data_IF_546311456986
#
_entry.id   IF_546311456986
#
_cell.length_a   1.000
_cell.length_b   1.000
_cell.length_c   1.000
_cell.angle_alpha   90.00
_cell.angle_beta   90.00
_cell.angle_gamma   90.00
#
_symmetry.space_group_name_H-M   'P 1'
#
loop_
_entity.id
_entity.type
_entity.pdbx_description
1 polymer ?
#
# COMPACT_ATOMS: atom_id res chain seq x y z
N UNK A 1 -9.48 -9.30 16.11
CA UNK A 1 -9.68 -10.09 15.21
C UNK A 1 -11.47 -10.11 14.53
N UNK A 2 -11.59 -9.76 13.58
CA UNK A 2 -12.80 -9.60 13.14
C UNK A 2 -12.78 -11.21 12.05
N UNK A 3 -13.60 -11.94 12.21
CA UNK A 3 -13.85 -12.49 11.07
C UNK A 3 -14.72 -12.16 10.12
N UNK A 4 -13.92 -11.77 9.38
CA UNK A 4 -15.34 -11.56 8.07
C UNK A 4 -15.74 -12.63 7.38
N UNK A 5 -16.92 -13.17 7.97
CA UNK A 5 -17.97 -14.01 6.80
C UNK A 5 -18.02 -13.63 5.79
N UNK A 6 -17.34 -14.50 5.02
CA UNK A 6 -17.50 -14.44 3.47
C UNK A 6 -19.10 -14.75 3.30
N UNK A 7 -19.55 -13.74 2.47
CA UNK A 7 -20.61 -14.19 1.74
C UNK A 7 -20.78 -14.43 0.53
N UNK A 8 -20.88 -15.85 0.82
CA UNK A 8 -20.89 -16.35 -0.57
C UNK A 8 -21.97 -15.95 -1.49
N UNK A 9 -21.77 -15.36 -2.55
CA UNK A 9 -22.78 -14.96 -4.15
C UNK A 9 -22.13 -15.97 -4.87
N UNK A 10 -23.14 -17.00 -4.54
CA UNK A 10 -23.73 -18.03 -5.66
C UNK A 10 -23.84 -17.57 -6.82
N UNK A 11 -23.41 -17.27 -7.75
CA UNK A 11 -23.35 -17.02 -9.00
C UNK A 11 -22.68 -18.47 -9.89
N UNK A 12 -23.90 -19.25 -10.11
CA UNK A 12 -23.94 -20.38 -10.93
C UNK A 12 -23.69 -19.93 -12.39
N UNK A 13 -22.76 -19.51 -13.17
CA UNK A 13 -22.16 -19.26 -14.35
C UNK A 13 -22.53 -20.86 -14.82
N UNK A 14 -23.54 -20.92 -15.42
CA UNK A 14 -24.07 -22.21 -16.04
C UNK A 14 -22.91 -22.09 -17.19
N UNK A 15 -22.14 -23.38 -17.19
CA UNK A 15 -20.98 -23.69 -18.14
C UNK A 15 -21.76 -23.91 -19.40
N UNK A 16 -22.78 -23.31 -20.60
CA UNK A 16 -23.21 -23.70 -21.35
C UNK A 16 -21.82 -23.80 -22.54
N UNK A 17 -21.80 -24.82 -22.86
CA UNK A 17 -20.47 -25.00 -23.36
C UNK A 17 -21.46 -25.01 -25.01
N UNK A 18 -21.52 -23.92 -25.23
CA UNK A 18 -21.55 -23.69 -27.01
C UNK A 18 -20.36 -22.87 -27.12
N UNK A 19 -19.71 -23.94 -28.31
CA UNK A 19 -18.38 -22.99 -29.52
C UNK A 19 -19.30 -21.49 -29.88
N UNK A 20 -19.06 -20.68 -29.00
CA UNK A 20 -19.70 -19.36 -29.42
C UNK A 20 -18.69 -19.15 -30.81
N UNK A 21 -19.35 -19.28 -32.08
CA UNK A 21 -18.24 -18.69 -33.06
C UNK A 21 -17.44 -16.91 -32.29
N UNK A 22 -15.80 -17.48 -32.09
CA UNK A 22 -15.23 -16.41 -31.99
C UNK A 22 -15.64 -15.27 -33.00
N UNK A 23 -15.19 -13.92 -32.64
CA UNK A 23 -15.94 -13.09 -33.57
C UNK A 23 -14.38 -13.07 -34.51
N UNK A 24 -14.55 -13.12 -35.93
CA UNK A 24 -13.39 -13.44 -37.15
C UNK A 24 -12.33 -12.11 -36.79
N UNK A 25 -12.68 -10.90 -36.39
CA UNK A 25 -11.57 -9.68 -35.85
C UNK A 25 -11.92 -9.59 -34.45
N UNK A 26 -11.19 -9.42 -33.82
CA UNK A 26 -11.02 -8.34 -32.26
C UNK A 26 -11.74 -6.61 -32.51
N UNK A 27 -12.85 -6.25 -31.88
CA UNK A 27 -13.47 -5.11 -31.59
C UNK A 27 -12.23 -4.19 -31.91
N UNK A 28 -11.18 -3.60 -31.99
CA UNK A 28 -10.17 -2.78 -32.18
C UNK A 28 -9.89 -2.88 -33.65
N UNK A 29 -9.83 -3.61 -34.11
CA UNK A 29 -9.74 -4.13 -35.95
C UNK A 29 -10.96 -3.61 -36.59
N UNK A 30 -12.29 -4.04 -36.18
CA UNK A 30 -13.30 -4.08 -36.70
C UNK A 30 -13.72 -2.42 -36.55
N UNK A 31 -13.60 -1.71 -35.90
CA UNK A 31 -13.51 -0.22 -35.22
C UNK A 31 -12.34 0.31 -36.21
N UNK A 32 -11.40 0.20 -36.50
CA UNK A 32 -10.45 0.60 -36.69
C UNK A 32 -9.40 -0.14 -37.83
N UNK A 33 -9.83 -0.42 -39.41
CA UNK A 33 -9.09 -0.98 -40.53
C UNK A 33 -7.74 -0.87 -40.43
N UNK A 34 -6.89 0.25 -40.24
CA UNK A 34 -5.42 0.30 -39.96
C UNK A 34 -4.74 -0.52 -39.40
N UNK A 35 -5.79 -1.04 -38.32
CA UNK A 35 -5.24 -2.11 -36.80
C UNK A 35 -4.74 -3.62 -37.42
N UNK A 36 -5.68 -3.74 -38.64
CA UNK A 36 -5.62 -5.35 -39.25
C UNK A 36 -4.46 -5.85 -39.71
N UNK A 37 -3.34 -5.20 -40.28
CA UNK A 37 -2.31 -5.54 -39.90
C UNK A 37 -1.52 -6.22 -38.55
N UNK A 38 -1.93 -5.62 -37.50
CA UNK A 38 -1.56 -6.36 -36.31
C UNK A 38 -2.49 -6.78 -35.38
N UNK A 39 -3.44 -7.43 -36.32
CA UNK A 39 -4.37 -8.07 -35.46
C UNK A 39 -3.68 -9.21 -34.33
N UNK A 40 -3.02 -9.65 -35.28
CA UNK A 40 -2.68 -11.04 -34.33
C UNK A 40 -1.44 -10.44 -33.13
N UNK A 41 -0.73 -9.50 -32.94
CA UNK A 41 0.00 -8.82 -32.42
C UNK A 41 -1.19 -8.47 -30.66
N UNK A 42 -1.95 -7.58 -31.36
CA UNK A 42 -3.15 -7.43 -30.47
C UNK A 42 -3.93 -8.34 -29.82
N UNK A 43 -4.39 -9.17 -30.53
CA UNK A 43 -4.86 -10.87 -30.06
C UNK A 43 -3.76 -11.50 -28.76
N UNK A 44 -2.34 -11.64 -29.28
CA UNK A 44 -1.63 -12.34 -28.56
C UNK A 44 -1.39 -11.44 -26.93
N UNK A 45 -1.35 -10.20 -27.07
CA UNK A 45 -1.32 -9.48 -25.68
C UNK A 45 -2.51 -9.27 -25.29
N UNK A 46 -3.84 -9.13 -25.77
CA UNK A 46 -4.80 -9.57 -25.24
C UNK A 46 -5.02 -11.33 -24.37
N UNK A 47 -4.75 -12.39 -25.12
CA UNK A 47 -4.27 -13.66 -24.53
C UNK A 47 -3.59 -13.78 -23.36
N UNK A 48 -2.38 -12.92 -23.52
CA UNK A 48 -1.26 -12.92 -22.60
C UNK A 48 -1.85 -12.25 -21.38
N UNK A 49 -2.50 -11.10 -21.42
CA UNK A 49 -3.16 -10.74 -20.50
C UNK A 49 -3.87 -11.19 -19.56
N UNK A 50 -5.24 -12.39 -20.02
CA UNK A 50 -5.84 -13.22 -19.56
C UNK A 50 -5.64 -14.47 -18.99
N UNK A 51 -4.19 -15.01 -20.01
CA UNK A 51 -3.00 -15.82 -19.50
C UNK A 51 -2.68 -15.39 -17.83
N UNK A 52 -1.93 -14.23 -17.58
CA UNK A 52 -1.84 -13.60 -16.69
C UNK A 52 -2.97 -13.55 -15.43
N UNK A 53 -3.97 -12.89 -15.65
CA UNK A 53 -5.14 -13.00 -14.55
C UNK A 53 -5.38 -14.23 -14.60
N UNK A 54 -5.87 -15.26 -15.49
CA UNK A 54 -5.97 -16.76 -14.58
C UNK A 54 -4.67 -17.56 -13.55
N UNK A 55 -3.23 -16.66 -13.73
CA UNK A 55 -2.27 -17.02 -12.93
C UNK A 55 -2.45 -16.30 -11.79
N UNK A 56 -2.90 -15.13 -11.76
CA UNK A 56 -2.79 -14.23 -10.09
C UNK A 56 -4.10 -14.94 -9.76
N UNK A 57 -5.32 -15.16 -10.34
CA UNK A 57 -6.95 -15.30 -9.63
C UNK A 57 -6.56 -16.80 -9.07
N UNK A 58 -5.92 -17.63 -9.59
CA UNK A 58 -5.83 -18.99 -9.99
C UNK A 58 -6.97 -19.43 -10.11
N UNK A 59 -6.90 -18.96 -11.84
CA UNK A 59 -8.06 -19.90 -12.53
C UNK A 59 -9.79 -18.96 -11.79
N UNK A 60 -9.98 -17.84 -11.78
CA UNK A 60 -10.77 -17.54 -10.70
C UNK A 60 -11.17 -17.61 -9.44
N UNK A 61 -10.08 -18.72 -8.62
CA UNK A 61 -10.42 -19.19 -7.45
C UNK A 61 -10.38 -17.75 -6.08
N UNK A 62 -9.65 -16.90 -6.73
CA UNK A 62 -9.98 -15.45 -5.57
C UNK A 62 -10.07 -14.37 -6.93
N UNK A 63 -10.33 -13.16 -6.22
CA UNK A 63 -10.48 -11.53 -7.10
C UNK A 63 -8.91 -11.61 -7.58
N UNK A 64 -8.69 -10.23 -8.20
CA UNK A 64 -7.62 -9.92 -8.42
C UNK A 64 -7.51 -8.71 -7.34
N UNK A 65 -8.57 -8.34 -6.69
CA UNK A 65 -8.18 -7.82 -5.69
C UNK A 65 -8.33 -8.48 -4.06
N UNK A 66 -8.09 -9.65 -4.04
CA UNK A 66 -7.74 -10.47 -2.96
C UNK A 66 -6.41 -10.85 -3.37
N UNK A 67 -5.86 -11.00 -4.61
CA UNK A 67 -4.46 -11.30 -5.29
C UNK A 67 -4.13 -9.72 -4.45
N UNK A 68 -4.16 -8.65 -4.44
CA UNK A 68 -3.82 -7.44 -4.36
C UNK A 68 -3.52 -7.31 -2.77
N UNK A 69 -3.60 -8.19 -1.72
CA UNK A 69 -3.62 -7.65 -0.61
C UNK A 69 -2.50 -8.13 -0.07
N UNK A 70 -0.92 -8.03 -0.23
CA UNK A 70 -0.17 -8.02 -0.35
C UNK A 70 0.60 -7.14 0.99
N UNK A 71 0.02 -5.96 1.23
CA UNK A 71 0.40 -5.03 2.69
C UNK A 71 -0.57 -5.87 3.82
N UNK A 72 -1.23 -7.00 3.81
CA UNK A 72 -2.31 -7.38 5.02
C UNK A 72 -0.91 -8.84 5.42
N UNK A 73 -0.20 -8.99 4.21
CA UNK A 73 0.89 -10.35 4.72
C UNK A 73 2.43 -9.54 4.94
N UNK A 74 3.42 -9.15 3.78
CA UNK A 74 3.91 -8.30 3.86
C UNK A 74 4.49 -7.39 5.00
N UNK A 75 5.77 -6.93 5.15
CA UNK A 75 6.30 -6.29 6.51
C UNK A 75 5.70 -6.60 7.97
N UNK A 76 5.61 -5.55 8.48
CA UNK A 76 5.69 -5.90 10.22
C UNK A 76 4.27 -5.93 11.11
N UNK A 77 3.82 -7.34 11.26
CA UNK A 77 2.15 -6.90 11.59
C UNK A 77 2.44 -7.54 13.13
N UNK A 78 2.11 -6.78 13.77
CA UNK A 78 0.76 -7.23 15.34
C UNK A 78 -0.08 -7.89 15.36
N UNK A 79 0.37 -9.39 15.94
CA UNK A 79 -0.26 -10.45 16.41
C UNK A 79 -1.01 -10.45 17.84
N UNK A 80 -1.83 -11.40 18.25
CA UNK A 80 -2.57 -11.51 19.27
C UNK A 80 -1.40 -11.79 20.33
N UNK A 81 -0.34 -12.42 19.83
CA UNK A 81 1.18 -12.50 20.88
C UNK A 81 2.35 -12.31 20.06
N UNK A 82 2.85 -10.97 20.06
CA UNK A 82 4.19 -10.98 19.36
C UNK A 82 3.87 -10.27 17.91
N UNK A 83 4.94 -10.36 17.45
CA UNK A 83 4.79 -9.95 15.78
C UNK A 83 5.18 -11.10 14.65
N UNK A 84 4.98 -10.27 13.59
CA UNK A 84 5.70 -11.04 12.30
C UNK A 84 5.96 -9.93 11.44
N UNK A 85 7.34 -10.73 11.18
CA UNK A 85 7.80 -9.39 9.95
C UNK A 85 7.86 -11.00 8.46
N UNK A 86 7.60 -10.09 7.63
CA UNK A 86 7.47 -11.07 6.60
C UNK A 86 8.15 -9.83 4.98
N UNK A 87 9.00 -10.41 4.58
CA UNK A 87 9.64 -9.72 2.91
C UNK A 87 9.66 -10.59 2.13
N UNK A 88 9.81 -10.31 0.88
CA UNK A 88 10.27 -10.64 -0.52
C UNK A 88 11.14 -10.54 -1.04
N UNK A 89 12.42 -11.39 -0.81
CA UNK A 89 13.76 -11.29 -1.25
C UNK A 89 14.17 -12.55 -1.74
N UNK A 90 14.06 -13.07 -3.14
CA UNK A 90 14.37 -13.95 -4.01
C UNK A 90 15.46 -14.51 -3.84
N UNK A 91 16.68 -13.71 -3.98
CA UNK A 91 18.26 -13.27 -3.80
C UNK A 91 18.84 -13.54 -3.12
N UNK A 92 18.48 -13.05 -1.63
CA UNK A 92 18.65 -13.33 -0.52
C UNK A 92 18.95 -14.45 0.07
N UNK A 93 20.46 -14.33 0.62
CA UNK A 93 20.79 -16.00 1.43
C UNK A 93 20.60 -15.56 2.82
N UNK A 94 20.47 -14.39 3.33
CA UNK A 94 20.28 -14.02 4.87
C UNK A 94 19.89 -12.66 5.30
N UNK A 95 18.82 -12.93 6.07
CA UNK A 95 17.99 -11.36 6.09
C UNK A 95 18.00 -11.31 7.69
N UNK A 96 18.61 -10.46 8.76
CA UNK A 96 18.34 -9.87 9.86
C UNK A 96 17.74 -8.66 10.32
N UNK A 97 16.69 -8.65 10.72
CA UNK A 97 16.29 -7.35 11.74
C UNK A 97 16.81 -6.67 12.70
N UNK A 98 17.65 -5.44 12.24
CA UNK A 98 18.35 -4.34 13.31
C UNK A 98 17.48 -3.34 13.65
N UNK A 99 17.88 -3.09 15.20
CA UNK A 99 16.72 -1.57 15.14
C UNK A 99 17.09 -1.35 16.56
N UNK A 100 16.19 -0.54 17.27
CA UNK A 100 16.39 0.03 19.14
C UNK A 100 16.67 -1.01 19.45
N UNK A 101 16.08 -2.35 19.19
CA UNK A 101 15.07 -3.66 20.36
C UNK A 101 16.87 -4.35 20.46
N UNK A 102 17.69 -4.66 19.54
CA UNK A 102 18.70 -5.42 19.72
C UNK A 102 20.05 -4.72 19.49
N UNK A 103 20.48 -2.96 19.51
CA UNK A 103 20.97 -2.46 19.31
C UNK A 103 21.77 -2.32 18.18
N UNK A 104 20.63 -2.15 17.09
CA UNK A 104 21.41 -2.11 15.78
C UNK A 104 22.22 -3.67 15.50
N UNK A 105 22.36 -4.64 16.33
CA UNK A 105 22.98 -5.85 16.01
C UNK A 105 22.41 -6.84 15.69
N UNK A 106 22.84 -7.76 14.58
CA UNK A 106 22.80 -8.95 14.12
C UNK A 106 22.47 -9.88 15.09
N UNK A 107 21.42 -10.59 15.45
CA UNK A 107 20.97 -11.73 16.11
C UNK A 107 20.38 -12.51 15.63
N UNK A 108 20.67 -13.97 16.21
CA UNK A 108 20.12 -15.35 15.50
C UNK A 108 18.83 -15.07 16.04
N UNK A 109 18.29 -14.57 17.05
CA UNK A 109 16.96 -14.20 17.71
C UNK A 109 15.83 -13.38 16.58
N UNK A 110 16.72 -12.94 15.75
CA UNK A 110 16.19 -11.77 14.55
C UNK A 110 16.76 -11.85 13.90
N UNK A 111 16.92 -13.13 12.60
CA UNK A 111 17.17 -13.84 11.65
C UNK A 111 15.95 -14.16 11.32
N UNK A 112 15.50 -13.79 9.90
CA UNK A 112 14.57 -13.99 9.17
C UNK A 112 14.96 -15.71 8.73
N UNK A 113 13.63 -16.18 8.46
CA UNK A 113 13.88 -17.82 7.98
C UNK A 113 13.49 -17.84 6.86
N UNK A 114 13.84 -18.57 5.82
CA UNK A 114 13.19 -18.09 4.35
C UNK A 114 12.10 -19.61 4.09
N UNK A 115 11.41 -19.09 3.29
CA UNK A 115 10.05 -20.00 3.03
C UNK A 115 9.90 -20.79 1.80
N UNK A 116 10.50 -21.84 1.83
CA UNK A 116 11.30 -22.65 0.92
C UNK A 116 9.99 -22.76 -0.62
N UNK A 117 10.77 -22.60 -1.91
CA UNK A 117 9.88 -22.18 -2.62
C UNK A 117 9.21 -21.43 -3.15
N UNK A 118 9.11 -19.94 -2.51
CA UNK A 118 8.30 -19.06 -2.75
C UNK A 118 9.18 -17.91 -3.05
N UNK A 119 10.22 -17.50 -2.04
CA UNK A 119 11.37 -16.47 -2.36
C UNK A 119 11.35 -15.11 -1.42
N UNK A 120 10.11 -15.67 -0.20
CA UNK A 120 9.33 -14.95 0.92
C UNK A 120 10.44 -14.86 1.93
N UNK A 121 10.48 -14.61 3.12
CA UNK A 121 11.40 -14.64 4.22
C UNK A 121 10.48 -14.61 5.44
N UNK A 122 10.33 -14.98 6.23
CA UNK A 122 9.39 -15.20 7.77
C UNK A 122 10.11 -14.76 9.23
N UNK A 123 9.91 -13.83 10.10
CA UNK A 123 10.62 -14.25 11.56
C UNK A 123 8.88 -13.65 12.48
N UNK A 124 8.81 -14.32 13.35
CA UNK A 124 7.98 -14.67 14.54
C UNK A 124 9.14 -13.99 15.66
N UNK A 125 8.21 -12.76 16.34
CA UNK A 125 9.36 -12.31 17.15
C UNK A 125 8.10 -12.25 18.33
N UNK A 126 8.44 -12.31 19.79
CA UNK A 126 7.76 -12.15 21.13
C UNK A 126 7.33 -10.92 21.58
N UNK A 127 6.48 -10.91 22.16
CA UNK A 127 5.45 -9.88 21.80
C UNK A 127 6.41 -8.41 23.07
N UNK A 128 7.59 -8.78 23.49
CA UNK A 128 8.32 -7.78 24.64
C UNK A 128 9.95 -7.51 23.60
N UNK A 129 10.11 -8.60 22.35
CA UNK A 129 10.84 -7.82 21.78
C UNK A 129 10.96 -6.91 20.51
N UNK A 130 9.80 -5.88 20.74
CA UNK A 130 9.49 -4.59 19.91
C UNK A 130 8.70 -3.96 20.75
N UNK A 131 8.68 -2.82 20.49
CA UNK A 131 7.78 -1.89 21.41
C UNK A 131 7.39 -0.82 19.91
N UNK A 132 5.80 -0.05 20.28
CA UNK A 132 6.26 1.19 19.60
C UNK A 132 6.87 2.06 19.44
N UNK A 133 7.22 2.88 18.09
CA UNK A 133 8.07 3.87 18.24
C UNK A 133 9.50 3.16 18.10
N UNK A 134 10.05 2.00 18.56
CA UNK A 134 11.61 1.46 17.76
C UNK A 134 11.86 1.73 16.14
N UNK A 135 12.34 2.15 16.05
CA UNK A 135 13.38 2.26 14.59
C UNK A 135 13.59 1.02 14.49
N UNK A 136 14.08 0.56 13.38
CA UNK A 136 14.37 -0.64 12.62
C UNK A 136 14.64 -0.54 10.90
N UNK A 137 15.56 -1.58 10.67
CA UNK A 137 16.01 -1.90 8.82
C UNK A 137 15.64 -3.37 8.91
N UNK A 138 16.07 -3.58 8.04
CA UNK A 138 16.90 -4.84 7.51
C UNK A 138 18.51 -4.96 7.23
N UNK A 139 19.06 -6.01 7.57
CA UNK A 139 20.15 -6.10 6.78
C UNK A 139 20.18 -7.53 5.86
N UNK A 140 20.48 -7.27 4.76
CA UNK A 140 20.24 -8.07 3.89
C UNK A 140 21.14 -8.75 3.16
N UNK A 141 21.18 -9.73 3.47
CA UNK A 141 22.65 -10.95 2.42
C UNK A 141 22.20 -11.05 0.89
N UNK A 142 22.90 -11.33 0.45
CA UNK A 142 22.96 -11.99 -1.28
C UNK A 142 24.45 -12.31 -1.50
N UNK A 143 24.31 -13.09 -2.59
CA UNK A 143 25.55 -13.41 -3.46
C UNK A 143 26.75 -12.18 -4.25
N UNK A 144 27.26 -12.00 -3.49
CA UNK A 144 28.44 -10.84 -3.56
C UNK A 144 28.29 -9.78 -2.65
N UNK A 145 27.71 -9.53 -1.80
CA UNK A 145 27.34 -8.47 -0.92
C UNK A 145 26.20 -8.43 -0.05
N UNK A 146 25.97 -7.89 0.84
CA UNK A 146 25.36 -7.27 1.97
C UNK A 146 25.16 -5.87 1.76
N UNK A 147 23.54 -5.42 2.59
CA UNK A 147 23.58 -3.97 3.29
C UNK A 147 21.82 -3.73 3.40
N UNK A 148 21.65 -2.85 4.59
CA UNK A 148 20.98 -1.92 5.22
C UNK A 148 19.81 -1.51 3.91
N UNK A 149 18.38 -2.21 4.65
CA UNK A 149 17.54 -1.71 3.63
C UNK A 149 16.24 -0.99 4.66
N UNK A 150 15.84 -0.40 3.92
CA UNK A 150 14.50 -0.04 4.55
C UNK A 150 12.95 -1.08 4.09
N UNK A 151 12.19 -1.37 4.67
CA UNK A 151 11.64 -3.06 4.42
C UNK A 151 10.64 -2.35 3.54
N UNK A 152 10.47 -3.32 2.59
CA UNK A 152 9.64 -2.95 1.39
C UNK A 152 8.11 -2.25 1.97
N UNK A 153 8.10 -2.88 2.86
CA UNK A 153 5.96 -2.94 3.20
C UNK A 153 6.29 -2.44 4.41
N UNK A 154 6.78 -1.29 4.53
CA UNK A 154 7.21 -0.55 5.93
C UNK A 154 5.86 0.10 5.82
N UNK A 155 4.60 0.30 7.06
CA UNK A 155 3.61 1.54 7.12
C UNK A 155 4.45 2.58 7.57
N UNK A 156 5.62 2.88 8.11
CA UNK A 156 5.63 4.42 8.78
C UNK A 156 7.24 4.06 8.49
N UNK A 157 7.71 4.89 7.93
CA UNK A 157 9.07 5.69 7.88
C UNK A 157 9.51 6.69 8.12
N UNK A 158 10.14 7.20 9.02
CA UNK A 158 10.68 8.28 9.76
C UNK A 158 12.27 8.54 9.42
N UNK A 159 12.47 10.02 9.31
CA UNK A 159 13.60 10.45 8.50
C UNK A 159 14.20 11.44 10.67
N UNK A 160 15.54 10.58 10.86
CA UNK A 160 16.01 11.09 11.99
C UNK A 160 16.69 12.71 11.59
N UNK A 161 16.47 13.83 12.89
CA UNK A 161 16.37 15.05 12.30
C UNK A 161 18.12 15.32 12.55
N UNK A 162 19.15 14.89 12.90
CA UNK A 162 20.39 14.70 12.66
C UNK A 162 21.22 14.36 11.15
N UNK A 163 21.01 13.28 11.36
CA UNK A 163 21.63 12.56 10.62
C UNK A 163 21.16 12.53 9.53
N UNK A 164 19.39 12.48 9.28
CA UNK A 164 18.38 12.48 7.76
C UNK A 164 18.61 11.38 7.27
N UNK A 165 19.29 10.23 8.28
CA UNK A 165 19.16 9.23 8.10
C UNK A 165 17.35 8.60 7.64
N UNK A 166 16.95 8.16 6.89
CA UNK A 166 15.34 7.22 7.40
C UNK A 166 15.61 5.95 8.23
N UNK A 167 14.47 5.55 8.20
CA UNK A 167 14.68 4.20 9.16
C UNK A 167 12.48 3.74 9.00
N UNK A 168 12.29 2.24 9.17
CA UNK A 168 11.18 2.05 9.46
C UNK A 168 10.90 2.20 10.92
N UNK A 169 9.49 2.31 11.31
CA UNK A 169 9.63 2.92 12.56
C UNK A 169 8.14 1.52 13.04
N UNK A 170 8.17 1.03 14.27
CA UNK A 170 7.40 0.12 14.44
C UNK A 170 5.89 0.95 15.08
N UNK A 171 4.73 0.60 14.61
CA UNK A 171 3.48 1.60 14.67
C UNK A 171 2.55 0.73 15.26
N UNK A 172 2.72 0.80 16.63
CA UNK A 172 1.58 0.35 17.18
C UNK A 172 1.26 1.35 18.85
N UNK A 173 0.66 2.57 18.24
CA UNK A 173 0.24 3.35 19.65
C UNK A 173 -0.59 2.75 20.05
N UNK A 174 -0.64 2.95 21.45
CA UNK A 174 -1.31 2.91 22.76
C UNK A 174 -2.62 2.99 22.55
N UNK A 175 -3.22 4.06 21.49
CA UNK A 175 -4.53 4.34 21.39
C UNK A 175 -4.27 4.30 19.97
N UNK A 176 -4.87 3.90 19.35
CA UNK A 176 -5.02 3.55 17.78
C UNK A 176 -6.20 4.18 17.04
N UNK A 177 -6.44 4.83 16.16
CA UNK A 177 -7.12 5.58 15.85
C UNK A 177 -8.62 4.64 15.53
N UNK A 178 -9.42 5.55 15.91
CA UNK A 178 -10.95 4.99 16.08
C UNK A 178 -11.80 5.40 14.85
N UNK A 179 -11.96 4.91 13.51
CA UNK A 179 -13.11 5.75 12.75
C UNK A 179 -14.75 5.49 13.16
N UNK A 180 -14.84 6.96 13.13
CA UNK A 180 -16.27 7.45 13.30
C UNK A 180 -17.40 7.40 12.40
N UNK A 181 -16.71 7.41 11.28
CA UNK A 181 -17.55 6.78 9.24
C UNK A 181 -16.56 5.39 10.00
N UNK A 182 -17.30 4.50 10.00
CA UNK A 182 -17.22 2.86 9.64
C UNK A 182 -17.24 2.29 8.72
N UNK A 183 -18.35 2.87 7.25
CA UNK A 183 -18.84 2.39 6.19
C UNK A 183 -18.87 3.66 5.23
N UNK A 184 -18.01 3.90 4.58
CA UNK A 184 -18.34 5.27 3.77
C UNK A 184 -18.94 4.43 2.20
N UNK A 185 -19.34 5.01 1.44
CA UNK A 185 -19.99 5.00 0.33
C UNK A 185 -19.95 6.18 -0.70
N UNK A 186 -18.98 6.55 -1.98
CA UNK A 186 -18.91 7.21 -2.27
C UNK A 186 -20.19 8.01 -3.20
N UNK A 187 -20.34 9.06 -3.04
CA UNK A 187 -21.68 9.66 -4.17
C UNK A 187 -21.78 8.93 -5.67
N UNK A 188 -22.76 8.13 -6.14
CA UNK A 188 -22.90 8.43 -7.43
C UNK A 188 -22.95 9.63 -8.54
N UNK A 189 -22.99 10.43 -8.15
CA UNK A 189 -22.80 11.39 -8.62
C UNK A 189 -21.60 11.78 -9.46
N UNK A 190 -21.13 12.66 -10.63
CA UNK A 190 -19.85 12.67 -10.91
C UNK A 190 -18.83 13.46 -10.36
N UNK A 191 -17.70 12.98 -10.43
CA UNK A 191 -16.67 13.33 -9.37
C UNK A 191 -16.31 14.83 -9.76
N UNK A 192 -16.30 15.67 -8.94
CA UNK A 192 -15.70 16.95 -8.61
C UNK A 192 -14.52 16.94 -7.61
N UNK A 193 -13.38 16.67 -7.86
CA UNK A 193 -12.04 16.57 -7.88
C UNK A 193 -11.00 17.62 -7.56
N UNK A 194 -10.68 17.66 -6.08
CA UNK A 194 -9.72 18.98 -5.70
C UNK A 194 -9.00 18.31 -5.75
N UNK A 195 -7.18 18.70 -6.23
CA UNK A 195 -6.23 18.15 -5.77
C UNK A 195 -5.47 18.66 -5.41
N UNK A 196 -5.05 18.25 -4.24
CA UNK A 196 -3.92 19.08 -3.25
C UNK A 196 -2.39 17.81 -2.86
N UNK A 197 -1.59 19.17 -2.16
CA UNK A 197 -0.95 18.47 -1.56
C UNK A 197 -0.74 19.13 0.05
N UNK A 198 -0.61 18.35 0.99
CA UNK A 198 -0.87 18.71 2.56
C UNK A 198 0.41 19.61 2.94
N UNK A 199 1.56 19.76 2.43
CA UNK A 199 2.38 20.66 2.71
C UNK A 199 2.33 22.00 2.45
N UNK A 200 2.02 22.01 1.14
CA UNK A 200 1.70 22.99 0.42
C UNK A 200 0.37 23.79 0.51
N UNK A 201 -0.28 23.21 0.91
CA UNK A 201 -2.24 24.24 1.41
C UNK A 201 -1.66 24.94 2.70
N UNK A 202 -1.11 25.56 2.45
CA UNK A 202 -1.46 26.80 3.71
C UNK A 202 -0.42 27.87 3.30
N UNK A 203 -0.60 28.88 3.84
CA UNK A 203 -0.02 30.36 3.72
C UNK A 203 1.29 30.62 4.84
N UNK A 204 1.50 29.60 5.39
CA UNK A 204 2.83 29.95 6.53
C UNK A 204 3.80 29.46 5.99
N UNK A 205 4.78 30.10 6.28
CA UNK A 205 6.08 29.50 6.16
C UNK A 205 6.66 28.61 6.09
N UNK A 206 5.86 27.21 6.48
CA UNK A 206 6.76 26.09 6.58
C UNK A 206 5.62 24.88 5.99
N UNK A 207 5.73 23.85 6.41
CA UNK A 207 5.32 22.31 6.04
C UNK A 207 3.58 22.35 6.14
N UNK A 208 3.53 22.32 5.67
CA UNK A 208 1.54 21.63 6.50
C UNK A 208 1.98 20.19 7.19
N UNK A 209 0.81 20.39 7.73
CA UNK A 209 0.28 18.74 8.28
C UNK A 209 -1.20 18.33 7.90
N UNK A 210 -1.47 16.99 8.58
CA UNK A 210 -2.46 16.48 7.92
C UNK A 210 -3.93 17.03 8.88
N UNK A 211 -3.32 17.80 10.48
CA UNK A 211 -4.39 17.93 11.30
C UNK A 211 -4.64 19.55 10.56
N UNK A 212 -3.56 20.28 10.45
CA UNK A 212 -3.94 21.49 9.73
C UNK A 212 -5.10 21.76 8.24
N UNK A 213 -4.74 21.05 7.56
CA UNK A 213 -5.76 20.65 6.35
C UNK A 213 -6.60 20.37 6.80
N UNK A 214 -6.70 18.94 7.61
CA UNK A 214 -8.25 19.08 8.52
C UNK A 214 -8.95 20.50 8.27
N UNK A 215 -8.49 21.42 9.49
CA UNK A 215 -9.04 22.08 10.41
C UNK A 215 -9.10 23.77 9.10
N UNK A 216 -8.62 23.29 7.99
CA UNK A 216 -8.39 25.09 7.93
C UNK A 216 -8.61 24.66 6.36
N UNK A 217 -8.59 23.69 5.51
CA UNK A 217 -8.74 23.50 4.06
C UNK A 217 -9.87 22.74 3.61
N UNK A 218 -9.71 21.43 4.21
CA UNK A 218 -11.11 20.52 4.22
C UNK A 218 -12.84 21.22 4.04
N UNK A 219 -12.62 22.41 4.74
CA UNK A 219 -14.16 22.78 5.21
C UNK A 219 -14.63 23.89 4.06
N UNK A 220 -13.40 24.77 3.28
CA UNK A 220 -13.54 25.63 2.12
C UNK A 220 -13.88 24.41 0.92
N UNK A 221 -13.16 23.29 0.81
CA UNK A 221 -13.36 22.42 -0.54
C UNK A 221 -14.76 21.93 -0.27
N UNK A 222 -15.15 21.62 1.03
CA UNK A 222 -16.74 20.85 1.53
C UNK A 222 -17.61 22.05 0.80
N UNK A 223 -17.11 23.33 1.35
CA UNK A 223 -17.91 24.93 0.99
C UNK A 223 -18.07 24.82 -0.46
N UNK A 224 -17.42 24.81 -1.20
CA UNK A 224 -16.87 25.10 -2.46
C UNK A 224 -18.01 23.76 -3.68
N UNK A 225 -18.11 22.77 -2.95
CA UNK A 225 -19.31 21.60 -3.29
C UNK A 225 -18.15 20.37 -3.97
N UNK A 226 -17.05 20.71 -3.77
CA UNK A 226 -16.37 19.32 -3.98
C UNK A 226 -16.66 17.71 -3.39
N UNK A 227 -16.55 16.74 -3.81
CA UNK A 227 -17.07 15.47 -3.73
C UNK A 227 -15.97 14.42 -3.36
N UNK A 228 -14.69 14.55 -3.79
CA UNK A 228 -13.30 13.81 -3.93
C UNK A 228 -12.31 14.70 -3.68
N UNK A 229 -11.22 14.73 -2.82
CA UNK A 229 -10.34 14.88 -2.65
C UNK A 229 -8.99 14.39 -2.68
N UNK A 230 -8.14 14.40 -4.31
CA UNK A 230 -7.02 13.84 -4.67
C UNK A 230 -5.73 14.46 -3.86
N UNK A 231 -5.24 13.42 -3.12
CA UNK A 231 -4.05 13.74 -2.22
C UNK A 231 -2.78 13.46 -2.87
N UNK A 232 -1.90 14.32 -3.70
CA UNK A 232 -0.84 13.96 -4.48
C UNK A 232 0.18 13.65 -3.71
N UNK A 233 1.40 12.71 -4.09
CA UNK A 233 2.39 12.66 -3.04
C UNK A 233 2.77 12.49 -1.91
N UNK A 234 1.47 11.81 -1.14
CA UNK A 234 1.28 10.90 0.07
C UNK A 234 2.36 9.84 0.71
N UNK A 235 3.34 9.34 -0.35
CA UNK A 235 3.89 8.48 0.09
C UNK A 235 5.13 8.93 0.77
N UNK A 236 5.75 8.12 1.48
CA UNK A 236 7.28 9.14 2.44
C UNK A 236 8.05 8.93 0.96
N UNK A 237 8.83 10.04 1.06
CA UNK A 237 10.01 10.55 -0.07
C UNK A 237 10.53 10.96 0.87
N UNK A 238 12.20 10.83 0.26
CA UNK A 238 13.38 11.49 1.29
C UNK A 238 13.74 12.99 1.09
N UNK A 239 13.24 13.94 -0.20
CA UNK A 239 13.42 14.92 -0.77
C UNK A 239 12.03 15.70 -1.13
N UNK A 240 11.74 16.42 0.38
CA UNK A 240 10.47 17.65 0.29
C UNK A 240 10.62 18.37 -0.90
N UNK A 241 11.26 19.13 -1.97
CA UNK A 241 11.38 19.28 -3.21
C UNK A 241 10.89 18.86 -4.33
N UNK A 242 11.11 17.46 -3.97
CA UNK A 242 10.22 16.35 -5.22
C UNK A 242 9.03 16.72 -5.30
N UNK A 243 8.26 17.21 -4.13
CA UNK A 243 6.84 17.17 -3.53
C UNK A 243 6.17 15.81 -3.66
N UNK A 244 6.88 15.35 -3.37
CA UNK A 244 6.71 13.62 -3.24
C UNK A 244 6.99 12.63 -4.76
N UNK A 245 6.87 13.13 -5.34
CA UNK A 245 7.29 12.03 -6.75
C UNK A 245 8.93 11.05 -6.80
N UNK A 246 9.70 11.60 -5.86
CA UNK A 246 10.47 10.62 -5.84
C UNK A 246 10.09 9.45 -3.99
N UNK A 247 9.39 9.19 -4.46
CA UNK A 247 8.46 7.48 -3.82
C UNK A 247 9.54 6.99 -3.16
N UNK A 248 9.80 6.80 -2.13
CA UNK A 248 10.91 5.89 -1.27
C UNK A 248 9.97 4.74 -0.51
N UNK A 249 8.99 4.78 -0.42
CA UNK A 249 8.68 4.10 0.67
C UNK A 249 6.43 4.31 0.20
N UNK A 250 6.38 2.90 -0.85
CA UNK A 250 5.26 3.38 -1.28
C UNK A 250 3.96 3.05 -0.39
N UNK A 251 4.14 1.93 0.79
CA UNK A 251 3.03 1.61 1.81
C UNK A 251 3.06 2.72 3.27
N UNK A 252 4.39 3.33 2.91
CA UNK A 252 4.36 4.57 4.25
C UNK A 252 3.82 5.50 3.97
N UNK A 253 2.66 6.90 4.89
CA UNK A 253 2.69 7.77 4.40
C UNK A 253 3.45 8.38 4.93
N UNK A 254 3.82 9.91 4.66
CA UNK A 254 4.86 11.13 4.53
C UNK A 254 4.96 11.34 6.00
N UNK A 255 5.99 10.91 6.57
CA UNK A 255 5.79 11.46 8.15
C UNK A 255 6.16 12.85 8.47
N UNK A 256 6.33 13.69 7.23
CA UNK A 256 6.43 15.57 7.22
C UNK A 256 5.46 16.00 7.42
N UNK A 257 3.79 15.30 6.85
CA UNK A 257 2.63 16.06 7.04
C UNK A 257 2.17 15.37 8.90
N UNK A 258 2.48 14.58 9.49
CA UNK A 258 2.49 14.24 10.57
C UNK A 258 2.58 12.59 10.79
N UNK A 259 1.15 12.07 11.72
CA UNK A 259 1.48 10.68 11.98
C UNK A 259 0.36 9.68 11.21
N UNK A 260 0.26 8.47 11.01
CA UNK A 260 -1.01 7.66 10.32
C UNK A 260 -2.35 8.11 11.08
N UNK A 261 -2.56 8.16 12.49
CA UNK A 261 -3.41 8.32 13.40
C UNK A 261 -4.26 9.91 12.63
N UNK A 262 -3.40 10.86 12.65
CA UNK A 262 -3.77 12.53 11.98
C UNK A 262 -4.14 12.38 10.40
N UNK A 263 -3.71 11.41 9.48
CA UNK A 263 -3.90 11.06 8.61
C UNK A 263 -5.15 10.18 8.68
N UNK A 264 -5.30 9.00 8.95
CA UNK A 264 -6.91 8.70 9.45
C UNK A 264 -7.70 9.36 9.78
N UNK A 265 -8.16 10.49 10.66
CA UNK A 265 -8.42 11.46 11.45
C UNK A 265 -9.23 12.74 10.39
N UNK A 266 -8.41 13.07 9.30
CA UNK A 266 -8.65 13.57 8.10
C UNK A 266 -9.32 13.00 6.96
N UNK A 267 -8.86 11.52 6.74
CA UNK A 267 -9.67 10.50 6.03
C UNK A 267 -11.07 10.59 6.34
N UNK A 268 -11.22 10.26 7.67
CA UNK A 268 -12.44 9.90 8.50
C UNK A 268 -13.22 11.03 8.25
N UNK A 269 -12.83 12.76 8.56
CA UNK A 269 -13.62 13.97 8.92
C UNK A 269 -13.61 14.01 6.87
N UNK A 270 -13.23 13.89 6.00
CA UNK A 270 -13.91 14.03 4.63
C UNK A 270 -14.86 13.12 4.32
N UNK A 271 -14.72 11.86 5.05
CA UNK A 271 -15.79 10.57 4.65
C UNK A 271 -17.03 11.28 6.09
N UNK A 272 -17.00 11.48 6.52
CA UNK A 272 -17.94 12.34 7.44
C UNK A 272 -18.96 13.17 6.91
N UNK A 273 -17.96 14.01 5.86
CA UNK A 273 -19.09 15.16 5.04
C UNK A 273 -18.91 14.60 3.55
N UNK A 274 -19.08 13.23 3.70
CA UNK A 274 -19.55 12.54 2.11
C UNK A 274 -18.68 12.74 0.87
N UNK A 275 -16.93 13.10 1.31
CA UNK A 275 -15.81 13.43 0.83
C UNK A 275 -14.71 12.79 0.53
N UNK A 276 -14.89 11.90 -0.85
CA UNK A 276 -13.93 10.70 -1.02
C UNK A 276 -12.46 10.69 -1.33
N UNK A 277 -11.86 10.04 -0.89
CA UNK A 277 -10.22 10.56 -0.69
C UNK A 277 -9.37 9.88 -1.62
N UNK A 278 -8.99 10.16 -2.73
CA UNK A 278 -7.93 9.37 -3.69
C UNK A 278 -6.52 9.67 -3.57
#
# INVERSE_FOLDING_TARGET
MVTRKAKSLNNKAKTDSKAANEPKHIGLVVNDGYLAPYEDAIRGRHDHALWKLGQLTRNGKISLEDFASGYDYYGLHKLSRGWVFREWAPNATEIYLVGDFNNWQETEKYKAKRIEGTGNWELKISEKGMKHGDLYKIHVYWNGGSGERIPAWSQRVVQDEETKIFSAQVWNPEKPYVWRKKKFKPNKSPLLIYECHIGMSQDAEKVGTYTEFKENVLPRIIEDGYNCIQIMAIQEHPYYGSFGYHVSSFFAASSRFGTPEELKSLIDEAHRNGIAVI
#
